data_IF_136401749211
#
_entry.id   IF_136401749211
#
_cell.length_a   1.000
_cell.length_b   1.000
_cell.length_c   1.000
_cell.angle_alpha   90.00
_cell.angle_beta   90.00
_cell.angle_gamma   90.00
#
_symmetry.space_group_name_H-M   'P 1'
#
loop_
_entity.id
_entity.type
_entity.pdbx_description
1 polymer ?
#
# COMPACT_ATOMS: atom_id res chain seq x y z
N UNK A 1 10.35 8.75 14.45
CA UNK A 1 11.63 8.63 15.03
C UNK A 1 11.70 8.97 17.00
N UNK A 2 12.00 8.40 17.65
CA UNK A 2 11.99 8.28 19.38
C UNK A 2 12.77 9.81 19.41
N UNK A 3 12.03 9.98 20.90
CA UNK A 3 12.39 11.00 21.13
C UNK A 3 13.73 10.50 22.79
N UNK A 4 14.48 11.52 22.87
CA UNK A 4 15.47 11.29 24.17
C UNK A 4 14.89 10.52 25.14
N UNK A 5 13.38 11.10 25.43
CA UNK A 5 12.71 11.13 26.78
C UNK A 5 11.55 10.06 26.77
N UNK A 6 10.89 9.57 25.58
CA UNK A 6 10.72 8.38 25.11
C UNK A 6 11.43 7.22 25.09
N UNK A 7 13.20 7.56 25.50
CA UNK A 7 14.05 6.09 25.40
C UNK A 7 14.73 5.89 27.02
N UNK A 8 14.30 7.43 27.28
CA UNK A 8 14.50 7.22 28.84
C UNK A 8 12.91 6.43 29.63
N UNK A 9 12.23 6.52 29.32
CA UNK A 9 11.37 5.68 29.79
C UNK A 9 10.70 4.68 29.39
N UNK A 10 11.23 3.90 28.10
CA UNK A 10 12.02 2.85 27.70
C UNK A 10 12.72 1.97 28.62
N UNK A 11 14.22 2.76 28.97
CA UNK A 11 14.63 1.91 29.99
C UNK A 11 14.62 2.05 31.51
N UNK A 12 13.19 2.85 31.72
CA UNK A 12 12.66 2.68 32.77
C UNK A 12 12.38 0.79 33.55
N UNK A 13 13.27 0.58 34.58
CA UNK A 13 12.81 -0.69 35.06
C UNK A 13 11.92 -0.25 36.17
N UNK A 14 10.26 -0.96 35.65
CA UNK A 14 9.49 -1.15 36.49
C UNK A 14 9.75 -1.32 37.63
N UNK A 15 10.51 -2.51 38.00
CA UNK A 15 10.27 -3.21 39.42
C UNK A 15 11.34 -2.02 40.16
N UNK A 16 11.61 -1.28 39.83
CA UNK A 16 12.38 -0.08 41.01
C UNK A 16 11.41 1.00 41.18
N UNK A 17 9.64 0.88 40.10
CA UNK A 17 9.14 2.18 40.47
C UNK A 17 8.00 1.58 41.53
N UNK A 18 7.82 2.80 42.04
CA UNK A 18 6.50 2.71 43.35
C UNK A 18 5.13 1.66 42.46
N UNK A 19 4.74 0.97 43.32
CA UNK A 19 3.47 0.08 43.14
C UNK A 19 2.42 1.51 42.20
N UNK A 20 2.31 2.50 42.89
CA UNK A 20 1.29 3.26 42.52
C UNK A 20 1.66 3.78 41.40
N UNK A 21 2.64 4.08 40.58
CA UNK A 21 3.20 4.28 39.46
C UNK A 21 3.67 3.31 38.21
N UNK A 22 3.59 2.33 39.01
CA UNK A 22 3.53 0.94 38.07
C UNK A 22 3.02 1.08 36.84
N UNK A 23 1.66 1.41 36.97
CA UNK A 23 0.51 1.02 35.50
C UNK A 23 0.80 1.92 35.03
N UNK A 24 1.19 3.18 35.03
CA UNK A 24 1.54 4.15 34.54
C UNK A 24 2.58 4.22 33.85
N UNK A 25 4.00 3.64 34.32
CA UNK A 25 4.73 3.43 33.56
C UNK A 25 4.59 2.44 32.24
N UNK A 26 4.44 1.65 32.71
CA UNK A 26 3.98 0.05 31.70
C UNK A 26 2.84 0.55 30.48
N UNK A 27 2.04 1.43 31.23
CA UNK A 27 1.20 1.99 29.64
C UNK A 27 1.81 3.18 28.97
N UNK A 28 2.98 4.08 29.62
CA UNK A 28 3.65 4.96 28.78
C UNK A 28 4.56 3.97 27.66
N UNK A 29 4.95 2.59 28.24
CA UNK A 29 6.52 2.08 27.48
C UNK A 29 5.45 1.27 26.53
N UNK A 30 4.24 0.80 26.66
CA UNK A 30 3.44 0.04 25.97
C UNK A 30 2.72 1.02 24.77
N UNK A 31 2.72 2.31 24.90
CA UNK A 31 2.27 3.52 24.02
C UNK A 31 3.43 3.56 22.81
N UNK A 32 4.18 3.82 23.74
CA UNK A 32 5.82 4.13 22.50
C UNK A 32 6.00 2.92 21.76
N UNK A 33 6.10 1.61 22.30
CA UNK A 33 6.55 0.52 21.20
C UNK A 33 4.90 0.78 20.16
N UNK A 34 4.17 0.83 20.66
CA UNK A 34 3.04 0.74 19.84
C UNK A 34 3.16 2.18 18.16
N UNK A 35 3.45 2.77 18.45
CA UNK A 35 3.89 4.00 17.91
C UNK A 35 5.18 3.56 17.26
N UNK A 36 6.27 3.10 17.76
CA UNK A 36 7.39 2.71 16.71
C UNK A 36 7.17 1.53 16.17
N UNK A 37 6.05 0.36 16.30
CA UNK A 37 5.56 -0.31 15.55
C UNK A 37 5.59 0.16 14.16
N UNK A 38 3.87 1.07 14.11
CA UNK A 38 2.78 1.97 13.42
C UNK A 38 4.11 2.59 12.49
N UNK A 39 5.16 3.32 13.02
CA UNK A 39 6.43 4.26 12.08
C UNK A 39 6.67 3.19 11.26
N UNK A 40 7.60 2.50 11.99
CA UNK A 40 8.06 1.13 11.13
C UNK A 40 7.51 0.50 9.77
N UNK A 41 6.29 0.22 10.63
CA UNK A 41 4.87 -0.53 9.07
C UNK A 41 5.04 0.59 7.99
N UNK A 42 4.83 2.14 8.23
CA UNK A 42 4.49 3.30 7.31
C UNK A 42 5.87 3.45 6.72
N UNK A 43 7.24 3.24 7.21
CA UNK A 43 8.52 3.17 6.43
C UNK A 43 8.41 1.99 5.57
N UNK A 44 7.86 0.88 5.80
CA UNK A 44 8.21 -0.18 4.85
C UNK A 44 7.06 0.15 3.85
N UNK A 45 6.00 0.65 3.74
CA UNK A 45 4.63 0.82 3.63
C UNK A 45 5.62 2.00 2.04
N UNK A 46 5.81 2.80 2.29
CA UNK A 46 6.71 4.06 2.21
C UNK A 46 7.63 3.47 0.97
N UNK A 47 8.65 2.60 1.44
CA UNK A 47 9.48 2.06 0.40
C UNK A 47 8.98 1.25 -0.72
N UNK A 48 7.95 0.31 -0.35
CA UNK A 48 7.46 -0.28 -1.39
C UNK A 48 6.68 -0.14 -2.22
N UNK A 49 6.23 1.20 -1.74
CA UNK A 49 4.90 2.33 -3.09
C UNK A 49 6.29 3.23 -3.91
N UNK A 50 7.46 3.57 -3.54
CA UNK A 50 8.69 3.85 -3.97
C UNK A 50 9.00 3.23 -5.16
N UNK A 51 9.34 1.76 -4.84
CA UNK A 51 10.14 0.36 -5.44
C UNK A 51 8.65 0.27 -6.48
N UNK A 52 7.81 0.44 -6.64
CA UNK A 52 6.32 -0.07 -7.71
C UNK A 52 6.71 1.26 -8.72
N UNK A 53 6.76 2.78 -7.88
CA UNK A 53 6.65 3.69 -9.13
C UNK A 53 8.11 3.61 -9.45
N UNK A 54 8.70 3.36 -8.87
CA UNK A 54 10.40 3.23 -10.01
C UNK A 54 10.11 2.40 -10.94
N UNK A 55 9.90 1.20 -10.79
CA UNK A 55 9.36 0.29 -11.88
C UNK A 55 8.60 0.57 -13.01
N UNK A 56 7.58 0.67 -12.94
CA UNK A 56 6.62 1.69 -13.67
C UNK A 56 6.96 2.38 -14.75
N UNK A 57 7.97 3.39 -14.31
CA UNK A 57 8.48 4.64 -15.10
C UNK A 57 9.88 3.87 -15.74
N UNK A 58 10.12 2.63 -15.51
CA UNK A 58 11.45 2.02 -16.25
C UNK A 58 11.07 1.30 -17.18
N UNK A 59 9.44 0.84 -17.29
CA UNK A 59 8.80 -0.25 -18.26
C UNK A 59 8.27 0.92 -19.50
N UNK A 60 7.99 2.28 -19.03
CA UNK A 60 7.25 2.80 -20.08
C UNK A 60 8.12 3.66 -20.82
N UNK A 61 10.18 3.55 -19.87
CA UNK A 61 10.81 3.92 -21.48
C UNK A 61 11.63 2.66 -22.22
N UNK A 62 10.73 1.69 -22.30
CA UNK A 62 11.30 0.26 -22.84
C UNK A 62 10.56 -0.02 -23.83
N UNK A 63 9.25 0.53 -23.67
CA UNK A 63 7.91 0.07 -24.21
C UNK A 63 7.20 0.59 -25.31
N UNK A 64 7.94 1.66 -25.80
CA UNK A 64 7.29 2.51 -26.95
C UNK A 64 7.60 1.84 -27.95
N UNK A 65 6.83 1.22 -28.98
CA UNK A 65 7.01 0.48 -30.02
C UNK A 65 7.12 1.85 -30.92
N UNK A 66 8.04 2.27 -31.20
CA UNK A 66 8.45 3.29 -32.53
C UNK A 66 7.18 2.90 -33.95
N UNK A 67 5.88 3.33 -33.90
CA UNK A 67 4.82 3.30 -34.98
C UNK A 67 5.75 4.29 -35.92
N UNK A 68 7.21 3.79 -36.88
CA UNK A 68 7.13 3.95 -37.72
C UNK A 68 6.30 3.49 -38.76
N UNK A 69 5.42 4.55 -39.50
CA UNK A 69 4.56 4.72 -40.53
C UNK A 69 5.11 3.69 -41.72
N UNK A 70 5.09 2.47 -41.71
CA UNK A 70 5.23 1.83 -42.86
C UNK A 70 3.86 0.66 -43.28
N UNK A 71 3.29 1.85 -44.08
CA UNK A 71 2.25 1.35 -45.20
C UNK A 71 2.45 -0.18 -45.93
N UNK A 72 2.34 -0.73 -45.09
CA UNK A 72 2.62 -2.72 -45.90
C UNK A 72 1.00 -3.23 -45.95
N UNK A 73 0.93 -2.77 -47.73
CA UNK A 73 -0.31 -3.56 -48.01
C UNK A 73 -0.55 -4.80 -47.50
N UNK A 74 -1.50 -5.29 -46.56
CA UNK A 74 -2.04 -6.47 -45.48
C UNK A 74 -3.34 -6.82 -46.67
N UNK A 75 -3.57 -7.75 -47.47
CA UNK A 75 -4.78 -8.25 -48.09
C UNK A 75 -5.18 -9.18 -47.19
N UNK A 76 -6.22 -8.99 -46.34
CA UNK A 76 -6.98 -9.79 -45.52
C UNK A 76 -7.66 -10.27 -46.39
N UNK A 77 -8.00 -12.01 -46.18
CA UNK A 77 -9.01 -12.64 -46.77
C UNK A 77 -9.46 -12.93 -45.39
N UNK A 78 -10.90 -12.49 -45.65
CA UNK A 78 -12.12 -12.50 -43.93
C UNK A 78 -12.60 -13.37 -44.77
N UNK A 79 -12.23 -14.74 -44.09
CA UNK A 79 -13.51 -15.77 -44.19
C UNK A 79 -14.36 -15.36 -42.48
N UNK A 80 -15.57 -15.29 -43.05
CA UNK A 80 -16.76 -14.56 -42.34
C UNK A 80 -17.01 -15.63 -41.61
N UNK A 81 -16.87 -15.56 -40.24
CA UNK A 81 -17.33 -16.61 -39.10
C UNK A 81 -17.84 -15.68 -37.90
N UNK A 82 -18.80 -14.41 -38.54
CA UNK A 82 -19.12 -14.45 -37.08
C UNK A 82 -19.93 -14.74 -35.74
N UNK A 83 -19.30 -13.83 -34.61
CA UNK A 83 -20.57 -14.37 -33.51
C UNK A 83 -19.64 -13.27 -32.53
N UNK A 84 -20.42 -12.15 -32.54
CA UNK A 84 -20.46 -11.26 -31.76
C UNK A 84 -20.80 -11.83 -30.35
N UNK A 85 -20.36 -11.56 -29.09
CA UNK A 85 -20.93 -11.99 -27.85
C UNK A 85 -20.62 -10.89 -26.51
N UNK A 86 -21.90 -10.13 -26.77
CA UNK A 86 -22.32 -9.30 -25.27
C UNK A 86 -21.18 -8.96 -24.41
N UNK A 87 -20.30 -7.84 -24.24
CA UNK A 87 -19.79 -7.06 -23.11
C UNK A 87 -21.92 -6.87 -22.14
N UNK A 88 -21.64 -7.71 -20.57
CA UNK A 88 -22.30 -7.01 -20.11
C UNK A 88 -21.31 -6.48 -19.01
N UNK A 89 -20.95 -5.24 -18.71
CA UNK A 89 -20.72 -4.21 -17.23
C UNK A 89 -22.20 -4.47 -16.50
N UNK A 90 -21.70 -4.89 -15.22
CA UNK A 90 -22.24 -5.04 -14.13
C UNK A 90 -21.70 -4.29 -13.29
N UNK A 91 -22.04 -3.01 -12.96
CA UNK A 91 -21.68 -2.09 -11.87
C UNK A 91 -22.93 -2.53 -10.64
N UNK A 92 -22.44 -3.32 -9.76
CA UNK A 92 -23.38 -3.74 -8.57
C UNK A 92 -22.44 -2.50 -7.53
N UNK A 93 -23.03 -1.41 -7.37
CA UNK A 93 -23.49 -0.30 -5.77
C UNK A 93 -24.61 -0.93 -5.33
N UNK A 94 -24.29 -1.82 -4.57
CA UNK A 94 -25.49 -2.35 -3.12
C UNK A 94 -25.25 -1.38 -1.64
N UNK A 95 -25.87 -0.38 -1.23
CA UNK A 95 -26.16 0.84 -0.86
C UNK A 95 -26.25 -0.61 0.98
N UNK A 96 -25.90 0.46 1.96
CA UNK A 96 -26.23 0.43 3.22
C UNK A 96 -27.83 -0.69 3.83
N UNK A 97 -27.12 -1.16 5.15
CA UNK A 97 -28.29 -1.69 6.05
C UNK A 97 -27.77 -0.64 7.26
N UNK A 98 -29.06 -0.07 7.71
CA UNK A 98 -28.76 0.48 9.40
C UNK A 98 -30.15 -0.42 10.21
N UNK A 99 -29.52 -0.74 11.18
CA UNK A 99 -30.54 -0.86 12.23
C UNK A 99 -30.81 -2.37 12.53
N UNK A 100 -30.42 -2.44 13.84
CA UNK A 100 -31.58 -2.82 14.77
C UNK A 100 -31.52 -2.25 16.26
#
# INVERSE_FOLDING_TARGET
>A
MQTLAEESIMNVNISTISESQRPHCEWKQKQILARVAQEQEQEKMKQAKEQTKAKAEKENKTGQPSRGKKNNNITINVDNNSKEGEDEDNDNEEQKDEGS
#
